data_IF_918119256171
#
_entry.id   IF_918119256171
#
_cell.length_a   1.000
_cell.length_b   1.000
_cell.length_c   1.000
_cell.angle_alpha   90.00
_cell.angle_beta   90.00
_cell.angle_gamma   90.00
#
_symmetry.space_group_name_H-M   'P 1'
#
loop_
_entity.id
_entity.type
_entity.pdbx_description
1 polymer ?
#
# COMPACT_ATOMS: atom_id res chain seq x y z
N UNK A 1 86.32 -125.22 84.72
CA UNK A 1 87.59 -125.40 84.81
C UNK A 1 87.66 -124.57 83.31
N UNK A 2 88.57 -123.55 83.33
CA UNK A 2 89.25 -122.60 82.00
C UNK A 2 90.15 -123.62 81.19
N UNK A 3 89.92 -123.26 80.14
CA UNK A 3 91.08 -123.00 79.36
C UNK A 3 91.10 -122.23 78.31
N UNK A 4 91.98 -121.21 78.25
CA UNK A 4 92.24 -119.73 77.37
C UNK A 4 93.40 -120.56 76.38
N UNK A 5 93.39 -120.33 74.79
CA UNK A 5 94.22 -120.51 74.52
C UNK A 5 93.99 -119.52 73.24
N UNK A 6 94.51 -118.07 73.50
CA UNK A 6 94.79 -117.17 72.76
C UNK A 6 96.52 -117.50 72.14
N UNK A 7 96.47 -117.80 70.72
CA UNK A 7 97.09 -117.14 70.19
C UNK A 7 97.29 -118.24 68.32
N UNK A 8 98.05 -117.22 67.48
CA UNK A 8 98.03 -117.65 65.66
C UNK A 8 96.48 -117.37 65.33
N UNK A 9 96.25 -115.95 64.96
CA UNK A 9 96.73 -114.85 64.87
C UNK A 9 96.65 -115.12 62.56
N UNK A 10 96.49 -114.68 62.18
CA UNK A 10 96.50 -113.82 60.80
C UNK A 10 96.34 -114.93 59.74
N UNK A 11 95.62 -114.72 58.68
CA UNK A 11 95.59 -115.52 57.35
C UNK A 11 94.85 -115.47 55.54
N UNK A 12 93.54 -114.69 56.17
CA UNK A 12 92.90 -114.14 54.57
C UNK A 12 92.71 -114.91 53.63
N UNK A 13 91.58 -114.79 53.04
CA UNK A 13 90.03 -114.49 52.60
C UNK A 13 89.04 -114.80 52.01
N UNK A 14 87.93 -115.05 51.49
CA UNK A 14 87.28 -113.83 51.81
C UNK A 14 85.97 -113.61 52.33
N UNK A 15 84.72 -113.18 52.83
CA UNK A 15 83.66 -113.79 53.70
C UNK A 15 82.47 -113.12 53.23
N UNK A 16 81.09 -113.62 53.16
CA UNK A 16 79.66 -112.93 52.93
C UNK A 16 78.89 -113.96 53.81
N UNK A 17 77.88 -112.51 54.27
CA UNK A 17 77.47 -112.91 55.92
C UNK A 17 76.04 -112.65 55.70
N UNK A 18 74.98 -113.38 56.20
CA UNK A 18 73.82 -114.03 55.17
C UNK A 18 72.40 -113.17 56.50
N UNK A 19 72.57 -112.99 57.76
CA UNK A 19 72.07 -112.42 58.56
C UNK A 19 72.44 -111.74 59.67
N UNK A 20 72.55 -110.80 60.27
CA UNK A 20 73.16 -110.08 61.69
C UNK A 20 71.55 -109.44 62.33
N UNK A 21 71.26 -110.48 63.09
CA UNK A 21 69.97 -110.18 64.16
C UNK A 21 70.72 -110.20 66.04
N UNK A 22 70.45 -108.61 66.39
CA UNK A 22 71.14 -108.54 67.44
C UNK A 22 70.55 -107.16 68.89
N UNK A 23 70.26 -108.27 69.85
CA UNK A 23 69.08 -107.79 71.00
C UNK A 23 70.19 -107.49 72.03
N UNK A 24 70.14 -106.41 72.10
CA UNK A 24 70.97 -105.73 73.72
C UNK A 24 72.30 -104.81 73.08
N UNK A 25 72.66 -103.56 72.42
CA UNK A 25 73.31 -102.87 72.20
C UNK A 25 74.51 -103.08 71.00
N UNK A 26 74.59 -102.00 70.09
CA UNK A 26 74.50 -102.23 69.28
C UNK A 26 76.32 -102.62 68.50
N UNK A 27 75.95 -103.38 67.35
CA UNK A 27 77.14 -103.66 66.22
C UNK A 27 77.25 -102.96 65.06
N UNK A 28 78.46 -101.73 65.83
CA UNK A 28 78.74 -100.97 64.46
C UNK A 28 79.57 -101.78 63.04
N UNK A 29 79.47 -102.25 62.16
CA UNK A 29 80.07 -102.75 60.85
C UNK A 29 80.78 -101.93 60.03
N UNK A 30 82.29 -101.43 60.31
CA UNK A 30 83.16 -100.52 59.58
C UNK A 30 83.55 -101.54 58.96
N UNK A 31 83.21 -101.94 57.29
CA UNK A 31 83.71 -102.07 55.89
C UNK A 31 82.91 -102.28 54.74
N UNK A 32 83.16 -102.40 53.56
CA UNK A 32 82.26 -101.82 52.55
C UNK A 32 81.89 -103.20 52.22
N UNK A 33 80.68 -102.80 52.44
CA UNK A 33 79.66 -104.16 52.45
C UNK A 33 79.60 -104.20 50.17
N UNK A 34 80.13 -105.81 50.26
CA UNK A 34 79.77 -105.75 48.32
C UNK A 34 78.60 -106.68 48.54
N UNK A 35 77.46 -106.47 47.96
CA UNK A 35 76.03 -106.87 47.45
C UNK A 35 76.50 -106.98 45.83
N UNK A 36 76.52 -108.66 45.68
CA UNK A 36 76.80 -109.29 44.09
C UNK A 36 75.46 -108.78 43.14
N UNK A 37 75.11 -107.72 42.70
CA UNK A 37 74.16 -107.90 41.03
C UNK A 37 72.62 -107.79 41.47
N UNK A 38 72.09 -106.55 41.83
CA UNK A 38 70.95 -106.38 40.68
C UNK A 38 70.88 -104.73 41.03
N UNK A 39 70.44 -103.99 39.92
CA UNK A 39 69.21 -103.24 39.93
C UNK A 39 68.62 -102.91 38.68
N UNK A 40 67.82 -102.93 37.77
CA UNK A 40 66.66 -102.21 37.31
C UNK A 40 66.17 -102.67 38.42
N UNK A 41 65.21 -101.18 38.65
CA UNK A 41 64.62 -101.05 39.52
C UNK A 41 64.49 -100.36 41.00
N UNK A 42 64.06 -98.92 40.83
CA UNK A 42 63.74 -98.28 42.05
C UNK A 42 64.41 -98.36 43.31
N UNK A 43 64.71 -97.55 43.80
CA UNK A 43 65.02 -97.13 45.46
C UNK A 43 63.60 -97.04 45.76
N UNK A 44 62.95 -97.37 47.11
CA UNK A 44 62.22 -97.30 48.19
C UNK A 44 62.17 -96.64 49.54
N UNK A 45 61.81 -95.78 49.72
CA UNK A 45 62.33 -95.07 50.77
C UNK A 45 61.06 -95.48 51.53
N UNK A 46 61.31 -96.21 52.76
CA UNK A 46 60.17 -96.38 53.78
C UNK A 46 60.10 -96.09 54.82
N UNK A 47 59.80 -94.53 55.07
CA UNK A 47 59.05 -93.56 56.61
C UNK A 47 57.95 -93.51 56.41
N UNK A 48 57.18 -93.24 57.29
CA UNK A 48 55.79 -93.31 57.75
C UNK A 48 55.37 -91.76 57.49
N UNK A 49 55.99 -90.78 56.82
CA UNK A 49 55.39 -89.30 56.75
C UNK A 49 55.88 -89.17 55.10
N UNK A 50 55.34 -90.05 54.00
CA UNK A 50 55.56 -89.56 52.50
C UNK A 50 53.48 -89.15 52.36
N UNK A 51 53.68 -88.01 52.01
CA UNK A 51 52.62 -87.12 51.38
C UNK A 51 51.91 -87.61 49.87
N UNK A 52 51.40 -87.12 49.05
CA UNK A 52 51.07 -87.85 47.85
C UNK A 52 51.62 -86.97 46.74
N UNK A 53 52.56 -86.23 46.59
CA UNK A 53 52.89 -85.12 45.77
C UNK A 53 54.15 -85.15 45.55
N UNK A 54 54.33 -86.56 44.83
CA UNK A 54 56.13 -86.83 44.29
C UNK A 54 55.69 -88.04 43.29
N UNK A 55 55.13 -87.77 42.35
CA UNK A 55 55.40 -89.18 41.31
C UNK A 55 55.76 -88.11 40.03
N UNK A 56 57.19 -88.51 39.86
CA UNK A 56 58.11 -88.74 38.64
C UNK A 56 57.74 -88.05 37.38
N UNK A 57 58.09 -86.77 37.04
CA UNK A 57 58.87 -86.90 35.21
C UNK A 57 60.16 -86.35 35.55
N UNK A 58 60.64 -87.55 34.72
CA UNK A 58 62.39 -87.52 34.78
C UNK A 58 62.60 -86.45 33.66
N UNK A 59 63.11 -85.36 34.04
CA UNK A 59 63.97 -84.41 33.59
C UNK A 59 65.34 -85.40 32.60
N UNK A 60 65.81 -85.27 31.86
CA UNK A 60 67.36 -85.54 31.41
C UNK A 60 68.05 -83.75 31.70
N UNK A 61 68.92 -84.23 32.37
CA UNK A 61 70.14 -83.47 33.01
C UNK A 61 71.43 -83.01 31.81
N UNK A 62 70.99 -84.02 30.62
CA UNK A 62 71.98 -83.13 29.76
C UNK A 62 71.45 -82.42 28.96
N UNK A 63 70.03 -81.93 28.67
CA UNK A 63 69.50 -81.39 27.69
C UNK A 63 68.67 -79.74 27.62
N UNK A 64 68.30 -80.17 29.43
CA UNK A 64 67.13 -79.37 29.88
C UNK A 64 65.90 -78.70 28.60
N UNK A 65 65.63 -79.55 28.60
CA UNK A 65 64.24 -79.65 27.47
C UNK A 65 63.63 -81.36 27.66
N UNK A 66 62.21 -81.01 27.78
CA UNK A 66 61.17 -82.54 27.51
C UNK A 66 61.35 -82.84 26.04
N UNK A 67 61.64 -84.09 26.03
CA UNK A 67 61.43 -84.37 24.52
C UNK A 67 60.04 -84.72 23.96
N UNK A 68 60.08 -84.01 22.90
CA UNK A 68 58.48 -83.83 22.41
C UNK A 68 57.48 -84.80 21.98
N UNK A 69 57.49 -85.83 22.51
CA UNK A 69 56.76 -87.09 21.89
C UNK A 69 56.21 -87.54 23.11
N UNK A 70 56.55 -87.27 24.45
CA UNK A 70 56.04 -87.92 25.78
C UNK A 70 55.01 -87.77 26.73
N UNK A 71 54.28 -86.40 26.39
CA UNK A 71 53.06 -86.22 27.43
C UNK A 71 51.80 -86.46 26.30
N UNK A 72 51.68 -88.02 26.60
CA UNK A 72 50.58 -88.62 25.70
C UNK A 72 49.31 -88.84 26.54
N UNK A 73 48.37 -87.55 26.09
CA UNK A 73 47.09 -87.63 26.93
C UNK A 73 45.86 -88.31 26.20
N UNK A 74 46.35 -89.99 26.72
CA UNK A 74 45.44 -90.51 25.75
C UNK A 74 43.81 -90.64 26.42
N UNK A 75 42.53 -90.13 26.22
CA UNK A 75 41.28 -91.15 26.55
C UNK A 75 41.42 -92.46 26.15
N UNK A 76 40.74 -93.38 27.06
CA UNK A 76 40.77 -94.70 26.84
C UNK A 76 39.28 -95.34 25.76
N UNK A 77 38.90 -94.03 25.04
CA UNK A 77 37.76 -94.18 24.05
C UNK A 77 36.17 -93.83 24.85
N UNK A 78 36.29 -93.96 25.86
CA UNK A 78 34.81 -94.14 27.15
C UNK A 78 34.79 -92.52 27.41
N UNK A 79 35.15 -91.74 27.30
CA UNK A 79 35.18 -90.33 27.86
C UNK A 79 35.32 -89.09 26.92
N UNK A 80 33.88 -88.14 26.70
CA UNK A 80 34.24 -87.67 25.60
C UNK A 80 35.15 -86.92 25.05
N UNK A 81 35.81 -86.33 25.79
CA UNK A 81 37.08 -85.33 25.88
C UNK A 81 38.07 -85.45 26.62
N UNK A 82 39.59 -85.54 26.27
CA UNK A 82 40.82 -85.83 26.98
C UNK A 82 40.96 -84.08 27.08
N UNK A 83 40.51 -83.52 28.43
CA UNK A 83 40.33 -82.11 28.61
C UNK A 83 41.65 -82.08 29.30
N UNK A 84 42.61 -81.11 28.71
CA UNK A 84 43.95 -80.96 29.92
C UNK A 84 43.07 -79.71 30.83
N UNK A 85 42.68 -80.12 31.90
CA UNK A 85 42.19 -78.94 32.50
C UNK A 85 43.31 -78.38 33.28
N UNK A 86 44.26 -77.16 33.29
CA UNK A 86 44.22 -75.96 34.52
C UNK A 86 43.49 -75.99 35.24
N UNK A 87 43.00 -76.84 36.54
CA UNK A 87 42.66 -76.41 37.48
C UNK A 87 43.09 -75.80 38.40
N UNK A 88 43.57 -74.96 38.64
CA UNK A 88 44.81 -73.81 38.97
C UNK A 88 44.12 -72.45 39.85
N UNK A 89 43.78 -72.97 41.09
CA UNK A 89 42.73 -71.36 41.93
C UNK A 89 43.71 -70.98 42.81
N UNK A 90 44.97 -71.16 42.80
CA UNK A 90 46.44 -70.31 43.40
C UNK A 90 47.55 -70.81 43.44
N UNK A 91 48.37 -71.67 42.71
CA UNK A 91 50.03 -71.90 42.07
C UNK A 91 50.66 -72.20 41.11
N UNK A 92 50.27 -71.42 39.94
CA UNK A 92 51.34 -70.27 39.53
C UNK A 92 51.58 -70.84 38.20
N UNK A 93 50.66 -71.47 37.26
CA UNK A 93 51.01 -71.62 35.99
C UNK A 93 51.22 -70.38 34.76
N UNK A 94 50.35 -69.41 35.51
CA UNK A 94 50.30 -67.81 34.52
C UNK A 94 50.31 -66.60 36.28
N UNK A 95 51.15 -65.77 35.90
CA UNK A 95 51.13 -64.63 36.63
C UNK A 95 50.31 -63.42 35.99
N UNK A 96 49.95 -62.96 37.17
CA UNK A 96 49.51 -61.24 36.64
C UNK A 96 49.81 -60.45 35.51
N UNK A 97 49.95 -60.63 34.14
CA UNK A 97 50.37 -59.65 33.15
C UNK A 97 50.44 -60.80 32.21
N UNK A 98 50.79 -62.34 32.67
CA UNK A 98 51.07 -63.11 31.94
C UNK A 98 49.88 -63.36 30.28
N UNK A 99 50.36 -63.41 29.39
CA UNK A 99 49.36 -63.56 27.91
C UNK A 99 49.18 -64.95 27.75
N UNK A 100 47.42 -65.48 28.11
CA UNK A 100 47.58 -66.58 27.54
C UNK A 100 47.15 -66.77 25.87
N UNK A 101 48.09 -66.92 24.82
CA UNK A 101 47.97 -67.15 23.68
C UNK A 101 47.50 -68.45 23.12
N UNK A 102 45.51 -67.69 22.97
CA UNK A 102 44.99 -68.98 22.60
C UNK A 102 44.75 -69.21 20.99
N UNK A 103 45.60 -69.85 20.71
CA UNK A 103 45.49 -69.59 18.64
C UNK A 103 44.51 -70.58 18.13
N UNK A 104 43.56 -69.70 18.27
CA UNK A 104 42.26 -70.29 17.74
C UNK A 104 42.61 -70.90 16.00
N UNK A 105 42.38 -71.93 14.85
CA UNK A 105 42.13 -71.74 14.02
C UNK A 105 40.82 -71.49 13.19
N UNK A 106 41.21 -71.19 11.57
CA UNK A 106 40.02 -70.31 11.03
C UNK A 106 38.64 -71.23 10.95
N UNK A 107 38.80 -72.56 11.47
CA UNK A 107 37.19 -72.75 11.93
C UNK A 107 36.84 -73.44 13.41
N UNK A 108 37.47 -72.69 14.51
CA UNK A 108 36.85 -72.72 15.49
C UNK A 108 36.46 -71.69 16.35
N UNK A 109 35.29 -71.30 17.12
CA UNK A 109 34.14 -70.51 17.28
C UNK A 109 34.91 -70.14 18.54
N UNK A 110 35.04 -68.84 19.23
CA UNK A 110 35.55 -68.69 20.82
C UNK A 110 33.89 -67.84 20.82
N UNK A 111 33.68 -69.39 21.96
CA UNK A 111 32.79 -69.32 22.58
C UNK A 111 32.44 -69.28 24.41
N UNK A 112 32.52 -67.90 24.05
CA UNK A 112 32.47 -66.87 25.55
C UNK A 112 30.67 -67.16 26.60
N UNK A 113 31.02 -68.17 27.01
CA UNK A 113 30.16 -68.87 28.02
C UNK A 113 29.64 -67.93 29.28
N UNK A 114 29.77 -66.15 29.20
CA UNK A 114 30.26 -65.13 30.30
C UNK A 114 29.05 -64.21 29.69
N UNK A 115 29.05 -63.62 30.86
CA UNK A 115 27.57 -62.15 30.46
C UNK A 115 28.58 -60.86 29.57
N UNK A 116 29.77 -61.37 29.17
CA UNK A 116 30.55 -60.01 28.02
C UNK A 116 32.05 -60.39 27.65
N UNK A 117 32.49 -60.01 26.91
CA UNK A 117 33.80 -59.61 26.52
C UNK A 117 34.43 -58.38 27.01
N UNK A 118 35.16 -58.21 28.23
CA UNK A 118 35.74 -57.16 28.44
C UNK A 118 37.05 -56.78 27.76
N UNK A 119 37.28 -55.64 27.14
CA UNK A 119 38.51 -55.73 26.29
C UNK A 119 39.56 -54.63 26.98
N UNK A 120 39.20 -53.96 28.14
CA UNK A 120 39.55 -52.21 28.47
C UNK A 120 39.65 -51.40 27.42
N UNK A 121 40.87 -51.24 27.53
CA UNK A 121 41.30 -49.82 26.44
C UNK A 121 41.85 -50.40 25.24
N UNK A 122 41.63 -51.81 24.61
CA UNK A 122 41.81 -52.20 23.18
C UNK A 122 41.03 -51.89 22.18
N UNK A 123 41.63 -51.94 20.92
CA UNK A 123 40.53 -51.45 19.87
C UNK A 123 40.62 -52.97 19.82
N UNK A 124 39.33 -53.37 18.73
CA UNK A 124 38.80 -54.34 18.13
C UNK A 124 39.35 -54.14 16.46
N UNK A 125 40.07 -55.22 15.70
CA UNK A 125 40.64 -54.60 14.37
C UNK A 125 39.73 -55.68 13.44
N UNK A 126 39.61 -54.94 12.44
CA UNK A 126 39.29 -56.05 11.68
C UNK A 126 37.82 -56.82 11.51
N UNK A 127 36.87 -55.95 12.27
CA UNK A 127 35.59 -55.49 12.05
C UNK A 127 35.06 -55.52 11.00
N UNK A 128 34.14 -56.12 9.92
CA UNK A 128 33.63 -55.90 8.72
C UNK A 128 32.35 -55.17 9.06
N UNK A 129 32.05 -54.06 8.07
CA UNK A 129 30.76 -53.38 8.49
C UNK A 129 29.65 -54.03 8.70
N UNK A 130 28.47 -53.66 9.33
CA UNK A 130 27.32 -54.23 10.23
C UNK A 130 26.88 -54.58 8.83
N UNK A 131 25.80 -55.76 8.05
CA UNK A 131 24.84 -55.93 7.65
C UNK A 131 23.28 -56.23 8.69
N UNK A 132 23.40 -56.25 9.54
CA UNK A 132 22.19 -56.37 10.34
C UNK A 132 22.55 -55.68 11.50
N UNK A 133 21.19 -55.42 12.10
CA UNK A 133 21.31 -54.45 13.23
C UNK A 133 21.56 -55.00 14.57
N UNK A 134 21.84 -56.46 14.93
CA UNK A 134 22.28 -57.23 16.17
C UNK A 134 23.83 -57.43 15.62
N UNK A 135 24.50 -56.68 14.60
CA UNK A 135 25.89 -57.42 14.17
C UNK A 135 26.85 -55.63 15.09
N UNK A 136 28.07 -56.51 15.33
CA UNK A 136 28.49 -55.19 16.44
C UNK A 136 28.86 -54.06 15.35
N UNK A 137 28.30 -52.76 15.80
CA UNK A 137 28.02 -51.54 14.78
C UNK A 137 29.07 -51.11 15.39
N UNK A 138 30.68 -50.93 14.03
CA UNK A 138 31.45 -49.65 14.03
C UNK A 138 31.15 -48.50 14.35
N UNK A 139 32.24 -47.69 14.92
CA UNK A 139 31.86 -46.05 15.00
C UNK A 139 31.26 -45.58 14.23
N UNK A 140 31.91 -46.17 12.62
CA UNK A 140 31.68 -45.38 11.78
C UNK A 140 30.06 -45.67 11.19
N UNK A 141 29.78 -46.90 11.55
CA UNK A 141 28.64 -47.23 10.72
C UNK A 141 27.49 -45.84 11.55
N UNK A 142 27.85 -45.77 12.91
CA UNK A 142 27.20 -44.96 13.83
C UNK A 142 27.13 -43.81 13.22
N UNK A 143 28.63 -42.87 12.84
CA UNK A 143 28.67 -41.92 12.40
C UNK A 143 28.45 -41.44 10.82
N UNK A 144 28.07 -42.47 9.97
CA UNK A 144 27.67 -42.42 8.55
C UNK A 144 26.16 -43.05 8.61
N UNK A 145 25.01 -42.85 9.47
CA UNK A 145 23.81 -42.95 9.64
C UNK A 145 23.14 -42.71 10.66
N UNK A 146 23.76 -41.80 11.69
CA UNK A 146 23.19 -40.73 12.54
C UNK A 146 23.18 -39.07 11.18
N UNK A 147 21.75 -39.09 11.38
CA UNK A 147 21.42 -38.26 10.68
C UNK A 147 21.62 -36.83 10.82
N UNK A 148 23.17 -36.39 10.41
CA UNK A 148 23.25 -35.10 11.04
C UNK A 148 23.07 -34.40 9.70
N UNK A 149 21.78 -33.97 9.09
CA UNK A 149 20.85 -33.12 7.94
C UNK A 149 20.95 -31.70 8.25
N UNK A 150 22.29 -31.38 7.98
CA UNK A 150 22.65 -29.99 7.49
C UNK A 150 21.68 -29.42 6.22
N UNK A 151 21.42 -30.02 5.58
CA UNK A 151 20.73 -29.47 4.32
C UNK A 151 19.06 -29.46 4.00
N UNK A 152 18.31 -28.98 4.15
CA UNK A 152 16.92 -28.56 3.91
C UNK A 152 16.47 -29.64 2.92
N UNK A 153 17.30 -29.51 1.76
CA UNK A 153 16.55 -30.32 0.95
C UNK A 153 16.45 -31.66 1.52
N UNK A 154 17.41 -32.51 2.07
CA UNK A 154 16.90 -33.86 2.51
C UNK A 154 15.16 -33.80 3.53
N UNK A 155 15.24 -32.80 3.74
CA UNK A 155 13.72 -32.82 4.48
C UNK A 155 12.40 -33.23 3.81
N UNK A 156 12.09 -34.60 3.69
CA UNK A 156 10.81 -35.30 3.45
C UNK A 156 9.27 -34.68 3.88
N UNK A 157 8.12 -33.79 2.78
CA UNK A 157 7.04 -33.29 3.38
C UNK A 157 6.84 -32.23 4.82
N UNK A 158 7.63 -31.16 4.51
CA UNK A 158 7.51 -29.89 5.15
C UNK A 158 6.08 -29.20 4.73
N UNK A 159 5.56 -29.48 3.96
CA UNK A 159 4.88 -28.86 3.30
C UNK A 159 4.67 -29.10 1.18
N UNK A 160 3.35 -28.23 1.04
CA UNK A 160 2.49 -28.97 -0.30
C UNK A 160 3.46 -28.89 -1.85
N UNK A 161 4.24 -27.67 -1.44
CA UNK A 161 5.82 -27.10 -2.14
C UNK A 161 6.83 -27.62 -2.02
N UNK A 162 7.63 -27.63 -3.22
CA UNK A 162 8.92 -28.23 -3.18
C UNK A 162 9.80 -27.26 -2.93
N UNK A 163 10.93 -27.28 -2.84
CA UNK A 163 12.48 -26.59 -2.47
C UNK A 163 11.92 -26.15 -3.85
N UNK A 164 12.06 -26.66 -5.15
CA UNK A 164 12.05 -25.83 -6.67
C UNK A 164 11.03 -24.96 -6.63
N UNK A 165 9.94 -25.31 -5.90
CA UNK A 165 8.92 -23.99 -6.44
C UNK A 165 9.18 -22.93 -5.14
N UNK A 166 9.89 -22.95 -4.08
CA UNK A 166 9.80 -22.23 -2.65
C UNK A 166 11.11 -21.47 -3.61
N UNK A 167 12.27 -21.84 -3.92
CA UNK A 167 13.44 -21.15 -4.42
C UNK A 167 12.62 -20.25 -6.12
N UNK A 168 11.59 -20.95 -6.62
CA UNK A 168 11.18 -19.76 -7.40
C UNK A 168 10.26 -19.26 -7.27
N UNK A 169 9.62 -18.81 -5.84
CA UNK A 169 8.70 -18.16 -5.33
C UNK A 169 10.06 -17.02 -5.02
N UNK A 170 11.37 -17.13 -4.11
CA UNK A 170 11.87 -16.59 -3.45
C UNK A 170 12.45 -15.64 -4.78
N UNK A 171 12.59 -16.22 -6.58
CA UNK A 171 13.41 -15.68 -6.75
C UNK A 171 12.55 -14.96 -7.99
N UNK A 172 11.04 -15.26 -7.76
CA UNK A 172 9.77 -14.51 -8.72
C UNK A 172 9.38 -12.94 -8.10
N UNK A 173 10.24 -12.12 -8.67
CA UNK A 173 10.23 -10.94 -8.15
C UNK A 173 8.92 -10.20 -8.80
N UNK A 174 7.68 -11.31 -9.21
CA UNK A 174 6.32 -10.48 -9.60
C UNK A 174 5.52 -10.94 -8.66
N UNK A 175 6.21 -12.06 -7.82
CA UNK A 175 5.72 -12.55 -6.68
C UNK A 175 5.57 -12.60 -5.24
N UNK A 176 7.11 -11.86 -5.18
CA UNK A 176 7.71 -11.89 -4.08
C UNK A 176 6.82 -10.42 -3.32
N UNK A 177 5.58 -11.09 -2.70
CA UNK A 177 4.82 -10.04 -1.67
C UNK A 177 3.95 -9.39 -2.93
N UNK A 178 2.77 -9.49 -2.84
CA UNK A 178 1.79 -7.85 -3.56
C UNK A 178 2.08 -6.92 -2.90
N UNK A 179 3.66 -6.26 -2.21
CA UNK A 179 4.12 -5.51 -1.26
C UNK A 179 4.35 -4.15 -1.75
N UNK A 180 3.36 -3.54 -2.99
CA UNK A 180 3.58 -2.64 -3.82
C UNK A 180 2.89 -1.37 -3.25
N UNK A 181 3.68 -0.28 -2.35
CA UNK A 181 3.40 0.86 -1.76
C UNK A 181 3.36 0.31 -0.49
N UNK A 182 4.24 -0.79 0.29
CA UNK A 182 4.32 -0.95 1.81
C UNK A 182 5.71 -0.52 2.29
N UNK A 183 6.74 -0.09 1.36
CA UNK A 183 8.13 0.78 1.78
C UNK A 183 8.14 1.67 1.46
N UNK A 184 9.21 2.39 1.91
CA UNK A 184 9.12 3.88 1.80
C UNK A 184 10.08 4.09 0.54
N UNK A 185 9.85 4.52 -0.25
CA UNK A 185 10.41 4.71 -1.56
C UNK A 185 10.81 3.96 -2.27
N UNK A 186 9.70 2.87 -2.23
CA UNK A 186 9.14 2.48 -3.60
C UNK A 186 8.95 2.65 -5.04
N UNK A 187 9.58 2.44 -6.22
CA UNK A 187 9.80 3.45 -7.11
C UNK A 187 9.04 2.47 -8.18
N UNK A 188 7.78 2.99 -8.50
CA UNK A 188 6.77 2.46 -9.19
C UNK A 188 6.96 1.93 -10.56
N UNK A 189 6.95 0.93 -11.16
CA UNK A 189 7.37 0.89 -12.95
C UNK A 189 6.14 -0.19 -12.92
N UNK A 190 4.98 0.15 -14.02
CA UNK A 190 3.78 -0.07 -14.47
C UNK A 190 2.87 0.33 -13.79
N UNK A 191 1.59 0.12 -14.74
CA UNK A 191 0.16 0.74 -14.03
C UNK A 191 -0.81 -0.12 -12.76
N UNK A 192 -1.48 0.62 -12.05
CA UNK A 192 -1.78 0.55 -10.68
C UNK A 192 -3.23 0.33 -11.18
N UNK A 193 -4.57 -0.44 -10.53
CA UNK A 193 -5.83 -0.80 -10.90
C UNK A 193 -5.85 -0.85 -9.09
N UNK A 194 -6.37 -0.12 -8.63
CA UNK A 194 -7.20 -0.24 -7.16
C UNK A 194 -8.87 -0.80 -7.77
N UNK A 195 -8.69 -1.35 -6.70
CA UNK A 195 -10.65 -1.71 -7.50
C UNK A 195 -11.45 -1.64 -8.73
N UNK A 196 -10.66 -2.37 -9.61
CA UNK A 196 -10.93 -2.39 -10.81
C UNK A 196 -11.76 -0.96 -11.49
N UNK A 197 -10.97 0.18 -10.96
CA UNK A 197 -11.14 1.56 -12.00
C UNK A 197 -11.21 3.29 -10.58
N UNK A 198 -12.00 2.40 -9.50
CA UNK A 198 -11.85 2.97 -8.12
C UNK A 198 -10.86 4.05 -7.94
N UNK A 199 -9.41 3.84 -8.00
CA UNK A 199 -8.30 4.29 -8.23
C UNK A 199 -7.48 3.80 -9.19
N UNK A 200 -6.77 4.52 -10.11
CA UNK A 200 -5.96 3.74 -11.10
C UNK A 200 -4.96 5.09 -11.71
N UNK A 201 -3.82 4.15 -11.67
CA UNK A 201 -2.12 5.54 -12.01
C UNK A 201 -1.99 4.26 -13.48
N UNK A 202 -2.53 5.18 -14.90
CA UNK A 202 -1.37 4.80 -15.56
C UNK A 202 0.10 5.56 -15.62
N UNK A 203 0.93 4.54 -15.71
CA UNK A 203 2.26 4.67 -16.16
C UNK A 203 2.71 4.72 -17.58
N UNK A 204 2.02 4.26 -18.28
CA UNK A 204 2.04 4.24 -19.80
C UNK A 204 2.01 5.83 -20.52
N UNK A 205 1.00 6.58 -20.08
CA UNK A 205 0.34 7.88 -20.42
C UNK A 205 0.55 9.10 -19.24
N UNK A 206 1.45 8.33 -18.33
CA UNK A 206 1.45 9.80 -16.88
C UNK A 206 0.20 10.15 -16.61
N UNK A 207 -0.55 9.33 -16.11
CA UNK A 207 -2.17 9.86 -15.55
C UNK A 207 -2.64 9.27 -14.33
N UNK A 208 -3.57 9.46 -13.67
CA UNK A 208 -4.18 9.21 -12.69
C UNK A 208 -5.56 9.16 -12.94
N UNK A 209 -6.57 8.39 -13.11
CA UNK A 209 -8.01 7.64 -12.66
C UNK A 209 -8.48 7.54 -11.57
N UNK A 210 -9.34 8.13 -10.98
CA UNK A 210 -10.58 7.94 -9.88
C UNK A 210 -11.83 7.51 -10.65
N UNK A 211 -12.46 6.45 -10.06
CA UNK A 211 -13.52 6.19 -11.08
C UNK A 211 -13.52 5.33 -12.58
N UNK A 212 -12.22 5.83 -12.92
CA UNK A 212 -11.92 4.91 -14.02
C UNK A 212 -10.69 4.52 -14.04
N UNK A 213 -10.25 3.75 -15.25
CA UNK A 213 -9.44 2.89 -15.94
C UNK A 213 -8.74 3.10 -17.11
N UNK A 214 -9.61 4.56 -17.98
CA UNK A 214 -9.34 5.31 -18.87
C UNK A 214 -9.42 6.58 -19.01
N UNK A 215 -7.87 7.06 -18.40
CA UNK A 215 -7.54 8.35 -17.92
C UNK A 215 -7.40 9.41 -19.05
N UNK A 216 -8.76 10.34 -19.67
CA UNK A 216 -8.38 11.16 -20.70
C UNK A 216 -7.26 12.43 -20.37
N UNK A 217 -7.47 12.63 -19.24
CA UNK A 217 -5.97 13.90 -18.40
C UNK A 217 -5.64 13.68 -17.51
N UNK A 218 -4.77 14.15 -16.82
CA UNK A 218 -3.86 13.88 -15.95
C UNK A 218 -3.98 13.37 -15.02
N UNK A 219 -4.98 14.08 -14.67
CA UNK A 219 -6.42 13.68 -13.29
C UNK A 219 -7.31 13.64 -14.14
N UNK A 220 -8.09 12.12 -13.98
CA UNK A 220 -9.36 11.92 -14.69
C UNK A 220 -10.05 11.61 -13.40
N UNK A 221 -11.48 12.69 -12.70
CA UNK A 221 -12.05 12.04 -11.96
C UNK A 221 -13.67 11.43 -12.74
N UNK A 222 -13.78 10.84 -12.32
CA UNK A 222 -15.39 10.23 -13.14
C UNK A 222 -16.27 10.09 -12.31
N UNK A 223 -17.47 10.69 -11.84
CA UNK A 223 -17.83 10.89 -11.27
C UNK A 223 -18.04 10.90 -9.53
N UNK A 224 -16.71 11.80 -9.83
CA UNK A 224 -16.59 12.36 -7.92
C UNK A 224 -16.75 13.45 -8.03
N UNK A 225 -17.22 13.63 -6.35
CA UNK A 225 -17.50 15.24 -5.90
C UNK A 225 -16.23 15.86 -5.10
N UNK A 226 -15.63 16.75 -5.35
CA UNK A 226 -14.53 17.24 -4.77
C UNK A 226 -15.29 18.06 -3.54
N UNK A 227 -14.53 17.32 -2.70
CA UNK A 227 -15.42 18.12 -0.88
C UNK A 227 -13.96 19.20 -0.67
N UNK A 228 -14.17 20.16 -0.56
CA UNK A 228 -12.92 20.65 0.31
C UNK A 228 -13.79 21.74 1.71
N UNK A 229 -13.13 21.10 2.89
CA UNK A 229 -14.15 21.00 4.11
C UNK A 229 -13.22 21.45 5.18
N UNK A 230 -13.21 22.33 5.92
CA UNK A 230 -12.81 22.53 7.19
C UNK A 230 -11.79 24.08 7.63
N UNK A 231 -11.91 24.83 6.58
CA UNK A 231 -11.06 26.07 6.89
C UNK A 231 -12.59 27.14 6.38
N UNK A 232 -12.26 28.24 6.45
CA UNK A 232 -12.97 29.74 6.66
C UNK A 232 -13.26 30.03 5.40
N UNK A 233 -12.16 29.41 4.25
CA UNK A 233 -11.67 29.52 2.92
C UNK A 233 -11.76 27.92 2.01
N UNK A 234 -12.89 28.00 1.59
CA UNK A 234 -12.76 26.57 0.69
C UNK A 234 -13.47 26.86 -0.29
N UNK A 235 -12.46 25.70 -1.34
CA UNK A 235 -12.35 25.94 -3.17
C UNK A 235 -11.35 25.40 -3.81
N UNK A 236 -11.56 25.29 -5.30
CA UNK A 236 -10.84 24.71 -6.02
C UNK A 236 -9.55 25.82 -6.81
N UNK A 237 -9.13 25.90 -6.80
CA UNK A 237 -7.71 27.06 -7.35
C UNK A 237 -7.42 26.54 -8.97
N UNK A 238 -7.72 27.42 -9.74
CA UNK A 238 -7.38 27.09 -11.44
C UNK A 238 -6.05 27.54 -11.53
N UNK A 239 -4.77 27.22 -11.09
CA UNK A 239 -3.45 28.21 -11.29
C UNK A 239 -2.96 27.68 -12.69
N UNK A 240 -3.27 28.78 -13.70
CA UNK A 240 -2.66 28.60 -14.58
C UNK A 240 -1.48 29.04 -14.91
N UNK A 241 -0.61 28.86 -13.82
CA UNK A 241 0.56 29.78 -13.94
C UNK A 241 1.83 28.63 -14.70
N UNK A 242 2.21 29.62 -15.86
CA UNK A 242 3.67 29.24 -16.46
C UNK A 242 5.04 29.79 -15.44
N UNK A 243 5.68 28.89 -14.75
CA UNK A 243 6.59 29.25 -13.88
C UNK A 243 7.68 30.85 -13.79
N UNK A 244 7.22 31.47 -14.26
CA UNK A 244 8.22 32.99 -14.37
C UNK A 244 7.71 34.09 -14.33
N UNK A 245 6.27 34.19 -14.47
CA UNK A 245 5.51 35.49 -14.20
C UNK A 245 4.08 35.35 -12.78
N UNK A 246 3.83 36.32 -12.57
CA UNK A 246 2.70 36.70 -11.40
C UNK A 246 1.34 36.28 -12.51
N UNK A 247 1.42 34.98 -12.75
CA UNK A 247 -0.11 34.74 -13.52
C UNK A 247 -1.01 34.93 -13.31
N UNK A 248 -2.41 35.22 -13.86
CA UNK A 248 -3.93 35.84 -13.18
C UNK A 248 -4.47 34.35 -13.23
N UNK A 249 -4.74 33.99 -11.66
CA UNK A 249 -4.92 32.95 -11.05
C UNK A 249 -6.31 33.12 -11.11
N UNK A 250 -6.92 32.43 -11.43
CA UNK A 250 -8.79 32.07 -11.26
C UNK A 250 -8.97 31.52 -10.02
N UNK A 251 -9.60 31.47 -9.30
CA UNK A 251 -10.08 30.69 -7.70
C UNK A 251 -11.18 31.10 -8.33
N UNK A 252 -12.25 29.74 -7.80
CA UNK A 252 -14.01 29.59 -7.34
C UNK A 252 -13.73 29.22 -6.13
N UNK A 253 -14.33 29.61 -4.96
CA UNK A 253 -14.13 29.51 -3.27
C UNK A 253 -15.57 30.38 -2.68
N UNK A 254 -15.40 29.70 -1.69
CA UNK A 254 -16.74 30.04 -0.48
C UNK A 254 -15.99 31.00 0.40
N UNK A 255 -16.24 32.01 0.46
CA UNK A 255 -15.77 33.25 1.57
C UNK A 255 -16.79 33.21 2.68
N UNK A 256 -16.86 32.54 3.97
CA UNK A 256 -17.95 32.23 4.70
C UNK A 256 -18.88 31.23 3.69
N UNK A 257 -20.06 31.97 4.07
CA UNK A 257 -21.42 31.06 3.30
C UNK A 257 -21.25 31.76 1.30
N UNK A 258 -20.54 32.93 0.91
CA UNK A 258 -20.32 33.30 -0.14
C UNK A 258 -19.70 32.58 -1.07
N UNK A 259 -20.51 32.70 -2.66
CA UNK A 259 -19.65 31.74 -3.33
C UNK A 259 -19.00 32.83 -4.07
N UNK A 260 -17.62 33.35 -4.62
CA UNK A 260 -16.63 34.21 -4.94
C UNK A 260 -16.24 33.48 -5.84
N UNK A 261 -15.93 34.39 -6.99
CA UNK A 261 -14.99 34.10 -8.24
C UNK A 261 -13.80 35.53 -8.32
N UNK A 262 -12.76 34.62 -8.16
CA UNK A 262 -11.97 35.70 -7.90
C UNK A 262 -10.88 35.95 -9.08
N UNK A 263 -10.02 37.02 -9.34
CA UNK A 263 -8.70 37.06 -9.92
C UNK A 263 -7.77 37.48 -8.93
N UNK A 264 -6.67 36.41 -9.01
CA UNK A 264 -5.43 36.68 -8.22
C UNK A 264 -4.51 37.53 -9.40
N UNK A 265 -4.52 38.68 -9.04
CA UNK A 265 -2.77 38.80 -9.94
C UNK A 265 -2.72 40.45 -8.57
N UNK A 266 -1.46 40.02 -8.29
CA UNK A 266 -0.72 40.65 -7.21
C UNK A 266 -1.66 41.17 -6.16
N UNK A 267 -2.60 41.91 -5.99
CA UNK A 267 -3.65 41.53 -5.25
C UNK A 267 -5.42 40.98 -5.37
N UNK A 268 -5.81 40.28 -4.97
CA UNK A 268 -6.94 39.87 -4.51
C UNK A 268 -8.18 40.80 -5.42
N UNK A 269 -9.03 40.08 -6.64
CA UNK A 269 -9.77 41.07 -6.78
C UNK A 269 -11.45 40.42 -7.19
N UNK A 270 -12.37 40.55 -6.11
CA UNK A 270 -13.60 39.95 -6.71
C UNK A 270 -13.61 40.29 -7.67
N UNK A 271 -14.09 39.33 -8.85
CA UNK A 271 -15.11 39.60 -9.82
C UNK A 271 -16.36 39.65 -9.81
N UNK A 272 -17.07 38.32 -9.28
CA UNK A 272 -18.37 38.09 -9.15
C UNK A 272 -18.39 37.39 -7.41
N UNK A 273 -19.28 38.21 -6.89
CA UNK A 273 -20.05 37.40 -5.49
C UNK A 273 -21.36 36.78 -5.85
N UNK A 274 -21.62 35.76 -5.39
CA UNK A 274 -23.47 34.96 -4.77
C UNK A 274 -23.16 34.47 -3.63
N UNK A 275 -23.99 35.68 -2.67
CA UNK A 275 -24.59 35.73 -1.59
C UNK A 275 -25.12 34.45 -0.96
N UNK A 276 -25.07 34.00 0.43
CA UNK A 276 -25.96 33.52 0.82
C UNK A 276 -27.32 34.35 1.07
N UNK A 277 -28.29 33.56 0.61
CA UNK A 277 -29.58 34.55 -0.01
C UNK A 277 -30.10 34.27 -1.42
N UNK A 278 -29.05 34.56 -2.25
CA UNK A 278 -28.94 34.26 -3.57
C UNK A 278 -28.90 35.60 -4.41
N UNK A 279 -28.04 36.87 -4.30
CA UNK A 279 -27.66 37.95 -4.24
C UNK A 279 -26.22 37.98 -4.97
N UNK A 280 -26.34 38.31 -6.24
CA UNK A 280 -25.27 38.41 -7.16
C UNK A 280 -24.96 39.97 -7.73
N UNK A 281 -23.43 39.98 -6.95
CA UNK A 281 -22.69 40.87 -7.46
C UNK A 281 -21.67 41.07 -8.19
N UNK A 282 -21.89 41.94 -9.55
CA UNK A 282 -20.46 41.30 -10.47
C UNK A 282 -19.98 42.64 -10.26
N UNK A 283 -18.57 42.36 -10.32
CA UNK A 283 -17.93 43.87 -9.34
C UNK A 283 -17.68 43.97 -8.36
N UNK A 284 -18.90 43.58 -7.69
CA UNK A 284 -18.74 43.82 -5.86
C UNK A 284 -19.23 42.92 -5.11
N UNK A 285 -18.80 42.88 -3.88
CA UNK A 285 -18.97 41.81 -2.65
C UNK A 285 -20.13 41.94 -2.09
N UNK A 286 -20.33 43.31 -2.10
CA UNK A 286 -21.83 43.38 -1.23
C UNK A 286 -22.70 44.49 -2.45
N UNK A 287 -23.57 43.10 -3.09
CA UNK A 287 -25.01 43.68 -3.84
C UNK A 287 -25.73 44.11 -2.77
N UNK A 288 -26.68 45.32 -3.69
CA UNK A 288 -27.73 46.20 -2.78
C UNK A 288 -28.67 45.50 -3.36
N UNK A 289 -29.08 44.93 -4.41
CA UNK A 289 -30.20 44.09 -5.04
C UNK A 289 -30.05 42.53 -5.65
N UNK A 290 -30.62 41.70 -5.94
CA UNK A 290 -30.62 40.09 -6.51
C UNK A 290 -29.35 40.48 -7.51
N UNK A 291 -29.54 41.10 -8.39
CA UNK A 291 -28.26 41.66 -9.12
C UNK A 291 -27.78 42.95 -9.14
N UNK A 292 -26.56 43.12 -8.71
CA UNK A 292 -25.93 44.32 -8.93
C UNK A 292 -24.63 43.92 -9.61
N UNK A 293 -24.40 45.43 -10.15
CA UNK A 293 -23.30 45.21 -11.56
C UNK A 293 -22.59 46.40 -11.29
N UNK A 294 -21.29 46.82 -10.62
CA UNK A 294 -20.27 47.54 -10.59
C UNK A 294 -19.64 47.88 -8.80
N UNK A 295 -19.06 48.78 -8.81
CA UNK A 295 -18.30 49.02 -7.34
C UNK A 295 -19.08 50.63 -6.86
N UNK A 296 -19.71 51.09 -7.29
CA UNK A 296 -20.03 52.81 -7.58
C UNK A 296 -18.97 53.25 -8.13
N UNK A 297 -17.76 52.51 -9.05
CA UNK A 297 -17.30 53.59 -9.47
C UNK A 297 -16.65 52.98 -11.40
N UNK A 298 -16.80 54.32 -11.97
CA UNK A 298 -16.66 53.87 -13.72
C UNK A 298 -17.78 53.63 -14.32
N UNK A 299 -17.60 53.67 -15.48
CA UNK A 299 -18.83 52.61 -16.18
C UNK A 299 -19.43 51.10 -16.40
N UNK A 300 -20.49 50.93 -15.92
CA UNK A 300 -21.02 49.57 -15.54
C UNK A 300 -22.20 49.32 -16.99
N UNK A 301 -22.16 48.44 -17.85
CA UNK A 301 -23.54 48.18 -19.04
C UNK A 301 -23.83 46.84 -18.89
N UNK A 302 -25.33 46.80 -19.37
CA UNK A 302 -25.51 45.41 -19.80
C UNK A 302 -25.63 45.70 -21.11
N UNK A 303 -24.80 44.86 -21.87
CA UNK A 303 -24.72 45.06 -23.52
C UNK A 303 -25.70 43.68 -23.94
N UNK A 304 -27.03 43.80 -24.69
CA UNK A 304 -27.59 42.69 -24.84
C UNK A 304 -27.05 43.07 -26.46
N UNK A 305 -26.87 42.18 -27.48
CA UNK A 305 -26.44 41.52 -28.33
C UNK A 305 -27.70 41.26 -29.36
N UNK A 306 -27.95 41.59 -30.82
CA UNK A 306 -28.66 40.79 -31.71
C UNK A 306 -28.05 40.29 -32.81
N UNK A 307 -28.77 39.65 -33.33
CA UNK A 307 -28.17 39.47 -35.10
C UNK A 307 -28.88 40.78 -35.98
N UNK A 308 -28.17 40.45 -37.48
CA UNK A 308 -28.57 42.17 -37.89
C UNK A 308 -29.49 42.35 -38.34
N UNK A 309 -30.84 41.70 -38.39
CA UNK A 309 -32.09 41.46 -38.44
C UNK A 309 -32.74 40.93 -37.17
N UNK A 310 -32.19 40.94 -36.08
CA UNK A 310 -33.20 40.59 -34.66
C UNK A 310 -33.26 41.49 -33.74
N UNK A 311 -34.14 41.57 -32.62
CA UNK A 311 -34.17 42.85 -31.91
C UNK A 311 -33.19 42.53 -31.07
N UNK A 312 -32.71 43.11 -29.98
CA UNK A 312 -32.12 43.40 -28.84
C UNK A 312 -33.48 44.10 -27.63
N UNK A 313 -33.59 43.54 -26.78
CA UNK A 313 -34.53 44.15 -25.73
C UNK A 313 -34.19 43.56 -24.32
N UNK A 314 -34.37 44.76 -23.17
CA UNK A 314 -34.50 44.40 -22.44
C UNK A 314 -36.66 43.99 -22.00
N UNK A 315 -36.72 42.96 -21.38
CA UNK A 315 -38.14 42.17 -20.90
C UNK A 315 -38.42 42.29 -20.00
N UNK A 316 -39.50 43.00 -19.43
CA UNK A 316 -39.87 42.84 -18.12
C UNK A 316 -41.16 42.09 -17.94
N UNK A 317 -41.12 41.02 -16.52
CA UNK A 317 -41.78 39.88 -16.45
C UNK A 317 -42.58 39.63 -15.76
N UNK A 318 -44.05 39.62 -15.10
CA UNK A 318 -44.94 39.09 -14.07
C UNK A 318 -45.10 37.48 -14.00
N UNK A 319 -44.97 36.72 -13.38
CA UNK A 319 -45.68 35.40 -13.30
C UNK A 319 -45.52 34.47 -14.37
N UNK A 320 -44.38 35.34 -15.35
CA UNK A 320 -43.95 34.12 -16.84
C UNK A 320 -44.61 34.85 -17.74
N UNK A 321 -45.19 36.09 -17.59
CA UNK A 321 -46.28 36.66 -18.77
C UNK A 321 -44.95 38.12 -18.87
N UNK A 322 -44.90 38.56 -20.13
CA UNK A 322 -44.18 39.62 -20.54
C UNK A 322 -45.48 40.53 -20.10
N UNK A 323 -44.63 41.81 -19.38
CA UNK A 323 -46.00 42.98 -19.36
C UNK A 323 -44.95 43.90 -19.90
N UNK A 324 -44.07 43.95 -20.61
CA UNK A 324 -43.37 44.98 -21.27
C UNK A 324 -42.19 45.35 -21.62
N UNK A 325 -41.54 45.93 -22.34
CA UNK A 325 -39.91 45.89 -23.03
C UNK A 325 -39.15 47.20 -23.29
N UNK A 326 -38.45 47.32 -23.14
CA UNK A 326 -37.17 48.15 -23.88
C UNK A 326 -36.72 47.26 -24.72
N UNK A 327 -36.79 47.74 -26.64
CA UNK A 327 -36.29 47.03 -27.71
C UNK A 327 -35.71 48.22 -28.87
N UNK A 328 -34.64 47.17 -29.73
CA UNK A 328 -34.10 48.08 -30.83
C UNK A 328 -34.48 46.96 -31.53
N UNK A 329 -36.00 46.78 -32.26
CA UNK A 329 -36.51 46.13 -33.35
C UNK A 329 -36.05 46.25 -34.85
N UNK A 330 -35.33 47.12 -35.06
CA UNK A 330 -34.24 47.93 -36.13
C UNK A 330 -33.38 48.72 -35.41
N UNK A 331 -32.30 48.90 -36.84
CA UNK A 331 -31.03 49.88 -36.10
C UNK A 331 -30.91 51.29 -36.36
N UNK A 332 -32.43 51.34 -36.03
CA UNK A 332 -32.95 53.11 -36.63
C UNK A 332 -33.94 53.19 -35.49
N UNK A 333 -34.28 52.34 -34.64
CA UNK A 333 -36.00 52.19 -34.13
C UNK A 333 -35.33 51.91 -32.22
N UNK A 334 -35.69 52.96 -31.71
CA UNK A 334 -36.20 52.16 -30.06
C UNK A 334 -37.56 51.96 -29.87
N UNK A 335 -38.49 51.24 -29.38
CA UNK A 335 -39.46 51.70 -28.84
C UNK A 335 -39.99 50.48 -27.05
N UNK A 336 -40.50 51.36 -26.77
CA UNK A 336 -40.99 51.28 -25.55
C UNK A 336 -42.58 50.90 -25.62
N UNK A 337 -42.62 49.21 -25.14
CA UNK A 337 -44.23 48.31 -25.55
C UNK A 337 -44.78 48.09 -23.95
N UNK A 338 -45.46 48.20 -23.70
CA UNK A 338 -46.56 47.63 -22.45
C UNK A 338 -48.02 46.90 -22.39
N UNK A 339 -48.48 45.93 -21.57
CA UNK A 339 -49.20 45.24 -22.20
C UNK A 339 -49.15 43.66 -22.24
N UNK A 340 -49.74 43.03 -21.95
CA UNK A 340 -49.67 41.33 -22.68
C UNK A 340 -49.94 41.32 -24.26
N UNK A 341 -49.02 40.63 -24.69
CA UNK A 341 -49.04 40.96 -26.35
C UNK A 341 -48.38 42.01 -27.09
N UNK A 342 -47.49 42.87 -25.95
CA UNK A 342 -46.74 43.98 -26.54
C UNK A 342 -46.58 44.82 -28.06
N UNK A 343 -47.88 45.67 -27.29
CA UNK A 343 -48.10 46.80 -28.21
C UNK A 343 -47.25 48.17 -28.21
N UNK A 344 -46.88 48.32 -29.12
CA UNK A 344 -45.58 49.54 -28.82
C UNK A 344 -46.65 50.68 -28.35
N UNK A 345 -46.16 51.41 -27.35
CA UNK A 345 -46.61 52.52 -26.77
C UNK A 345 -45.56 53.96 -27.44
N UNK A 346 -44.51 53.76 -27.37
CA UNK A 346 -43.48 54.76 -27.60
C UNK A 346 -42.71 54.27 -28.81
N UNK A 347 -42.11 55.12 -29.45
CA UNK A 347 -40.77 55.08 -30.84
C UNK A 347 -40.57 55.99 -30.43
N UNK A 348 -39.12 55.80 -30.67
CA UNK A 348 -38.00 56.92 -31.19
C UNK A 348 -37.57 56.60 -32.28
N UNK A 349 -36.95 57.49 -33.27
CA UNK A 349 -36.59 57.12 -34.33
C UNK A 349 -35.18 57.62 -34.48
N UNK A 350 -33.68 57.37 -34.57
CA UNK A 350 -32.29 57.91 -35.21
C UNK A 350 -32.45 58.72 -35.78
N UNK A 351 -33.58 59.70 -35.90
CA UNK A 351 -33.50 60.82 -36.35
C UNK A 351 -34.09 61.78 -35.55
N UNK A 352 -34.43 61.29 -34.34
CA UNK A 352 -34.59 61.84 -33.28
C UNK A 352 -36.19 62.14 -33.05
N UNK A 353 -36.96 62.06 -33.74
CA UNK A 353 -38.53 61.80 -33.31
C UNK A 353 -39.20 60.55 -32.58
N UNK A 354 -39.68 61.19 -31.84
CA UNK A 354 -40.96 60.70 -30.67
C UNK A 354 -42.23 60.21 -31.19
N UNK A 355 -42.74 59.18 -30.93
CA UNK A 355 -43.76 58.72 -31.42
C UNK A 355 -44.85 58.29 -30.37
N UNK A 356 -45.98 58.85 -29.75
CA UNK A 356 -46.48 57.73 -28.69
C UNK A 356 -47.95 57.53 -29.41
N UNK A 357 -48.42 56.22 -28.63
CA UNK A 357 -49.24 55.89 -29.20
C UNK A 357 -50.43 56.01 -28.66
N UNK A 358 -51.89 56.73 -28.97
CA UNK A 358 -52.85 56.68 -27.76
C UNK A 358 -53.39 58.24 -28.07
N UNK A 359 -54.05 58.50 -26.96
CA UNK A 359 -54.86 59.99 -26.84
C UNK A 359 -54.00 60.94 -25.99
N UNK A 360 -53.02 62.11 -26.64
CA UNK A 360 -52.84 63.06 -26.25
C UNK A 360 -53.37 63.42 -24.85
N UNK A 361 -53.37 63.06 -24.01
CA UNK A 361 -53.92 63.90 -22.77
C UNK A 361 -53.27 65.56 -23.02
N UNK A 362 -54.07 66.37 -23.25
CA UNK A 362 -54.03 67.89 -22.99
C UNK A 362 -53.63 68.12 -21.64
N UNK A 363 -51.97 68.81 -21.91
CA UNK A 363 -51.25 68.73 -20.40
C UNK A 363 -49.93 68.10 -19.88
N UNK A 364 -49.94 66.71 -20.82
CA UNK A 364 -48.91 65.90 -20.03
C UNK A 364 -47.37 66.10 -20.71
N UNK A 365 -47.27 66.46 -22.20
CA UNK A 365 -45.97 66.84 -23.21
C UNK A 365 -45.32 68.12 -23.75
N UNK A 366 -46.47 69.13 -23.57
CA UNK A 366 -46.34 70.62 -23.91
C UNK A 366 -46.13 71.33 -22.53
N UNK A 367 -45.47 70.98 -21.11
CA UNK A 367 -45.31 71.88 -20.55
C UNK A 367 -44.14 72.62 -20.37
N UNK A 368 -43.16 72.80 -21.16
CA UNK A 368 -42.26 73.31 -21.70
C UNK A 368 -41.50 73.51 -23.09
N UNK A 369 -42.43 72.87 -23.93
CA UNK A 369 -42.37 73.14 -25.20
C UNK A 369 -43.38 74.04 -25.56
N UNK A 370 -43.13 75.14 -25.57
CA UNK A 370 -43.63 76.55 -26.29
C UNK A 370 -44.10 75.73 -27.60
N UNK A 371 -44.96 75.50 -27.61
CA UNK A 371 -45.91 76.12 -29.24
C UNK A 371 -45.40 77.44 -29.00
N UNK A 372 -44.69 78.05 -29.69
CA UNK A 372 -44.21 79.43 -29.54
C UNK A 372 -43.64 79.70 -31.14
N UNK A 373 -44.35 79.43 -32.57
CA UNK A 373 -43.78 79.64 -33.02
C UNK A 373 -44.53 81.47 -33.91
N UNK A 374 -43.93 81.88 -35.09
CA UNK A 374 -43.67 83.21 -35.60
C UNK A 374 -45.59 83.42 -35.54
N UNK A 375 -46.34 82.40 -35.84
CA UNK A 375 -47.53 81.81 -36.38
C UNK A 375 -48.66 81.14 -35.60
N UNK A 376 -48.06 80.33 -34.09
CA UNK A 376 -48.94 80.27 -32.96
C UNK A 376 -48.46 79.55 -31.98
N UNK A 377 -49.30 80.07 -30.43
CA UNK A 377 -48.82 80.03 -29.50
C UNK A 377 -49.72 79.50 -28.39
N UNK A 378 -49.10 78.77 -27.02
CA UNK A 378 -50.22 78.92 -26.30
C UNK A 378 -50.07 80.02 -25.29
N UNK A 379 -51.73 80.69 -25.29
CA UNK A 379 -51.56 82.12 -24.48
C UNK A 379 -51.10 81.82 -22.88
N UNK A 380 -51.42 82.71 -21.78
CA UNK A 380 -50.99 83.27 -20.53
C UNK A 380 -52.01 82.48 -19.81
N UNK A 381 -53.30 82.75 -20.51
CA UNK A 381 -54.41 82.38 -20.13
C UNK A 381 -55.00 80.77 -20.24
N UNK A 382 -53.87 79.66 -20.93
CA UNK A 382 -54.28 78.54 -20.76
C UNK A 382 -54.74 78.43 -22.37
N UNK A 383 -55.57 79.31 -23.15
CA UNK A 383 -55.92 78.88 -24.39
C UNK A 383 -55.02 78.87 -25.59
N UNK A 384 -55.00 78.33 -26.30
CA UNK A 384 -54.48 78.05 -27.82
C UNK A 384 -54.65 79.12 -28.80
N UNK A 385 -53.44 79.60 -29.04
CA UNK A 385 -53.76 81.22 -30.03
C UNK A 385 -53.49 80.82 -31.39
N UNK A 386 -53.61 81.17 -32.56
CA UNK A 386 -53.07 81.21 -33.63
C UNK A 386 -52.96 83.11 -34.37
N UNK A 387 -52.25 83.28 -34.90
CA UNK A 387 -51.90 84.26 -35.36
C UNK A 387 -52.34 84.61 -37.10
N UNK A 388 -53.92 85.57 -37.00
CA UNK A 388 -54.28 85.88 -38.22
C UNK A 388 -54.57 87.58 -38.44
N UNK A 389 -54.82 88.04 -39.63
CA UNK A 389 -55.07 89.06 -40.24
C UNK A 389 -56.31 90.04 -39.18
N UNK A 390 -56.05 90.96 -38.87
CA UNK A 390 -57.22 91.56 -38.61
C UNK A 390 -57.97 92.06 -39.48
N UNK A 391 -59.26 92.12 -40.24
CA UNK A 391 -59.80 92.55 -41.04
C UNK A 391 -61.43 93.04 -40.22
N UNK A 392 -61.37 93.31 -39.50
CA UNK A 392 -62.85 93.76 -38.82
C UNK A 392 -63.43 95.02 -39.44
N UNK A 393 -62.19 95.88 -39.91
CA UNK A 393 -62.10 97.28 -40.11
C UNK A 393 -61.74 98.59 -39.16
N UNK A 394 -61.85 97.86 -38.34
CA UNK A 394 -61.11 98.50 -36.52
C UNK A 394 -60.06 97.81 -35.89
N UNK A 395 -59.45 98.50 -35.06
CA UNK A 395 -58.45 97.49 -34.09
C UNK A 395 -59.09 96.92 -33.59
N UNK A 396 -58.40 96.42 -33.27
CA UNK A 396 -58.76 94.51 -31.92
C UNK A 396 -58.86 95.21 -30.84
N UNK A 397 -60.13 94.00 -30.16
CA UNK A 397 -60.24 94.78 -28.83
C UNK A 397 -60.08 93.40 -28.22
N UNK A 398 -59.14 93.07 -27.09
CA UNK A 398 -59.08 91.53 -26.53
C UNK A 398 -60.91 91.20 -26.22
N UNK A 399 -61.04 89.80 -26.54
CA UNK A 399 -62.51 88.88 -25.98
C UNK A 399 -63.25 89.23 -27.01
N UNK A 400 -62.91 89.88 -27.85
CA UNK A 400 -64.09 90.32 -29.46
C UNK A 400 -64.31 89.08 -29.74
N UNK A 401 -65.22 88.22 -30.20
CA UNK A 401 -65.34 86.81 -31.15
C UNK A 401 -65.16 87.70 -32.56
N UNK A 402 -64.90 86.39 -33.37
CA UNK A 402 -64.14 86.48 -34.55
C UNK A 402 -64.68 85.53 -35.53
N UNK A 403 -64.92 85.65 -36.66
CA UNK A 403 -64.90 84.41 -37.78
C UNK A 403 -64.28 84.59 -38.83
N UNK A 404 -63.68 83.45 -39.71
CA UNK A 404 -62.73 83.71 -40.92
C UNK A 404 -62.89 84.03 -41.83
N UNK A 405 -62.35 85.04 -42.46
CA UNK A 405 -61.92 85.57 -43.39
C UNK A 405 -62.77 84.16 -44.97
N UNK A 406 -63.46 85.02 -45.77
CA UNK A 406 -63.62 83.92 -46.45
C UNK A 406 -63.23 84.69 -47.87
N UNK A 407 -62.98 85.89 -48.08
CA UNK A 407 -62.10 86.64 -49.15
C UNK A 407 -60.58 86.46 -49.11
N UNK A 408 -60.20 86.54 -47.60
CA UNK A 408 -58.53 86.74 -47.63
C UNK A 408 -58.12 85.26 -46.59
N UNK A 409 -56.81 84.87 -47.46
CA UNK A 409 -56.20 84.09 -46.41
C UNK A 409 -55.94 84.31 -44.91
N UNK A 410 -55.85 83.45 -44.10
CA UNK A 410 -55.32 83.37 -42.82
C UNK A 410 -55.60 84.88 -42.52
N UNK A 411 -57.07 85.13 -42.25
CA UNK A 411 -57.59 86.42 -41.81
C UNK A 411 -59.04 86.43 -41.13
N UNK A 412 -59.31 86.97 -40.10
CA UNK A 412 -60.65 87.19 -39.39
C UNK A 412 -61.20 88.40 -39.70
N UNK A 413 -62.78 88.15 -39.81
CA UNK A 413 -63.60 89.35 -40.17
C UNK A 413 -64.68 89.20 -38.97
N UNK A 414 -65.30 90.50 -38.87
CA UNK A 414 -66.50 91.03 -38.21
C UNK A 414 -66.27 90.46 -36.74
N UNK A 415 -67.22 92.05 -36.09
CA UNK A 415 -67.25 91.80 -34.64
C UNK A 415 -68.77 92.18 -34.05
N UNK A 416 -69.12 91.15 -34.36
CA UNK A 416 -70.99 91.40 -33.26
C UNK A 416 -71.04 89.89 -32.21
N UNK A 417 -71.79 89.78 -31.13
CA UNK A 417 -72.00 89.00 -30.43
C UNK A 417 -72.78 88.13 -31.22
N UNK A 418 -72.72 87.08 -31.34
CA UNK A 418 -73.81 85.75 -31.92
C UNK A 418 -73.55 85.40 -32.95
N UNK A 419 -72.13 85.47 -33.30
CA UNK A 419 -71.95 85.12 -34.88
C UNK A 419 -72.01 83.56 -35.11
N UNK A 420 -72.58 82.99 -36.12
CA UNK A 420 -72.65 81.16 -36.50
C UNK A 420 -71.10 81.12 -36.58
N UNK A 421 -70.49 80.02 -36.16
CA UNK A 421 -69.42 79.09 -36.39
C UNK A 421 -68.23 80.71 -36.25
N UNK A 422 -68.08 80.52 -35.02
CA UNK A 422 -66.72 81.30 -34.26
C UNK A 422 -65.62 80.94 -34.22
N UNK A 423 -64.58 81.45 -34.88
CA UNK A 423 -63.37 80.73 -35.45
C UNK A 423 -62.57 80.84 -33.78
N UNK A 424 -62.75 82.13 -33.35
CA UNK A 424 -62.50 82.72 -31.92
C UNK A 424 -62.76 83.91 -31.29
N UNK A 425 -61.30 84.05 -30.46
CA UNK A 425 -61.41 85.55 -29.90
C UNK A 425 -60.08 86.44 -29.66
N UNK A 426 -60.22 87.61 -29.93
CA UNK A 426 -58.93 88.26 -29.87
C UNK A 426 -58.37 88.00 -28.81
N UNK A 427 -57.12 87.77 -28.16
CA UNK A 427 -56.14 87.97 -27.24
C UNK A 427 -56.01 89.55 -26.92
N UNK A 428 -55.73 90.22 -28.08
CA UNK A 428 -54.59 91.85 -27.69
C UNK A 428 -55.87 92.82 -28.44
N UNK A 429 -56.05 93.89 -27.72
CA UNK A 429 -56.46 95.30 -28.20
C UNK A 429 -55.50 95.52 -29.01
N UNK A 430 -56.10 96.75 -29.64
CA UNK A 430 -55.18 97.85 -30.33
C UNK A 430 -54.51 97.67 -31.75
N UNK A 431 -54.23 96.18 -32.23
CA UNK A 431 -54.22 95.74 -33.64
C UNK A 431 -54.42 96.48 -34.54
N UNK A 432 -53.81 97.20 -35.56
CA UNK A 432 -54.72 98.08 -36.36
C UNK A 432 -55.58 96.51 -37.26
N UNK A 433 -56.36 97.18 -38.37
CA UNK A 433 -57.03 96.73 -39.47
C UNK A 433 -55.61 96.39 -40.42
N UNK A 434 -55.67 95.02 -41.07
CA UNK A 434 -54.60 94.99 -41.72
C UNK A 434 -53.49 94.13 -41.32
N UNK A 435 -53.65 94.15 -39.75
CA UNK A 435 -52.23 93.76 -39.36
C UNK A 435 -52.52 92.04 -38.49
N UNK A 436 -51.35 92.03 -38.38
CA UNK A 436 -51.71 90.26 -37.76
C UNK A 436 -51.70 90.34 -36.18
N UNK A 437 -52.56 90.02 -35.76
CA UNK A 437 -53.47 89.78 -34.20
C UNK A 437 -53.68 88.18 -33.86
N UNK A 438 -53.55 88.10 -32.29
CA UNK A 438 -53.43 86.71 -31.82
C UNK A 438 -54.98 85.90 -31.49
N UNK A 439 -55.61 85.29 -32.14
CA UNK A 439 -56.70 84.42 -32.13
C UNK A 439 -56.88 83.85 -31.26
N UNK A 440 -57.12 83.57 -30.40
CA UNK A 440 -57.44 82.34 -29.15
C UNK A 440 -58.84 81.19 -30.20
N UNK A 441 -58.56 80.43 -30.02
CA UNK A 441 -59.61 79.36 -30.88
C UNK A 441 -60.31 77.99 -30.21
N UNK A 442 -59.58 77.98 -29.33
CA UNK A 442 -59.37 76.57 -28.06
C UNK A 442 -58.94 77.37 -26.78
N UNK A 443 -59.61 76.75 -25.64
CA UNK A 443 -59.40 76.45 -24.41
C UNK A 443 -60.59 77.38 -23.62
#
# INVERSE_FOLDING_TARGET
MAHDITKDVIGCKEFEVQKLNLSGEEVQISGPIKLPLFTDGSIIFNGSNLTQDNSNLFWNVGRTQLESNLIKITSDGTQAAPALKFNDTNTGFFKVGDSVRLSLNNSTILIMNATGLDMNTHKIIGVVDPTANQEAATKKYVDDNDSDTTDHTALSNIGTNTHAQIDTHLADNSQAHSDYMLNTGDTASGNYNFDSGTFFIDSATNKVGIGTTTPQRMLHAHGVLIRASGAAIAGIEMNVGTSSTPNVDWDMFTLGDDLVFRERKGADNTRMTLKAGGFVGIGTTNPGQRLDIGNGTGTHVIRVNAAAAGTAAHIFSQAGTEVGRISFPASTTMTFSIGAGVATSMTISSAGGVSVLGDFKAGTIFSDATIENPKAKMTTLGGYAIKLTNRTGANSVAGHVVTSDSANNDAVVKVIQNVPNATGVFLDSGVANGAEAWVVITG
#
